data_IF_940255143699
#
_entry.id   IF_940255143699
#
_cell.length_a   1.000
_cell.length_b   1.000
_cell.length_c   1.000
_cell.angle_alpha   90.00
_cell.angle_beta   90.00
_cell.angle_gamma   90.00
#
_symmetry.space_group_name_H-M   'P 1'
#
loop_
_entity.id
_entity.type
_entity.pdbx_description
1 polymer ?
#
# COMPACT_ATOMS: atom_id res chain seq x y z
N UNK A 1 14.36 9.21 -5.16
CA UNK A 1 13.93 8.13 -4.24
C UNK A 1 12.12 8.61 -5.84
N UNK A 2 12.61 6.70 -6.45
CA UNK A 2 11.45 6.65 -7.11
C UNK A 2 10.18 6.00 -7.23
N UNK A 3 9.73 6.65 -7.38
CA UNK A 3 8.32 6.79 -7.36
C UNK A 3 7.47 5.82 -8.55
N UNK A 4 6.79 4.37 -7.75
CA UNK A 4 6.45 3.81 -8.67
C UNK A 4 4.91 3.40 -8.49
N UNK A 5 4.14 2.97 -10.08
CA UNK A 5 3.00 3.17 -10.00
C UNK A 5 2.43 1.44 -9.71
N UNK A 6 1.25 1.48 -9.02
CA UNK A 6 0.63 0.45 -8.67
C UNK A 6 -0.78 0.72 -9.72
N UNK A 7 -0.68 0.13 -10.73
CA UNK A 7 -2.40 0.18 -11.78
C UNK A 7 -3.26 -0.65 -11.56
N UNK A 8 -4.74 -0.10 -10.92
CA UNK A 8 -5.74 -0.85 -10.78
C UNK A 8 -6.34 -1.35 -12.11
N UNK A 9 -7.21 -2.26 -11.78
CA UNK A 9 -8.06 -3.43 -13.30
C UNK A 9 -9.02 -2.36 -13.11
N UNK A 10 -9.73 -2.76 -14.54
CA UNK A 10 -10.75 -1.66 -15.13
C UNK A 10 -11.84 -2.26 -13.80
N UNK A 11 -11.92 -3.45 -13.69
CA UNK A 11 -13.37 -3.61 -12.81
C UNK A 11 -13.02 -3.62 -11.05
N UNK A 12 -11.59 -2.91 -11.09
CA UNK A 12 -10.91 -2.84 -9.42
C UNK A 12 -11.19 -1.43 -8.91
N UNK A 13 -12.15 -0.88 -8.06
CA UNK A 13 -12.49 0.86 -7.81
C UNK A 13 -11.27 1.03 -7.12
N UNK A 14 -10.58 -0.04 -6.06
CA UNK A 14 -9.79 0.32 -5.25
C UNK A 14 -8.75 -0.82 -4.90
N UNK A 15 -7.78 -1.01 -3.76
CA UNK A 15 -7.43 -2.21 -3.29
C UNK A 15 -6.98 -1.90 -2.11
N UNK A 16 -6.60 -2.69 -1.28
CA UNK A 16 -6.26 -2.56 -0.12
C UNK A 16 -4.84 -2.10 0.26
N UNK A 17 -4.65 -1.60 1.43
CA UNK A 17 -3.25 -1.73 1.53
C UNK A 17 -2.39 -2.93 2.00
N UNK A 18 -3.03 -4.25 2.58
CA UNK A 18 -2.48 -5.05 2.67
C UNK A 18 -1.87 -5.70 1.41
N UNK A 19 -3.00 -5.80 0.03
CA UNK A 19 -2.88 -6.43 -1.02
C UNK A 19 -1.67 -5.67 -1.33
N UNK A 20 -1.76 -3.98 -1.15
CA UNK A 20 -0.35 -3.19 -2.40
C UNK A 20 1.06 -3.66 -1.86
N UNK A 21 1.15 -4.21 -0.54
CA UNK A 21 2.11 -4.35 0.08
C UNK A 21 2.77 -5.53 -0.42
N UNK A 22 1.65 -6.42 -0.95
CA UNK A 22 2.15 -8.03 -1.36
C UNK A 22 2.54 -7.50 -2.67
N UNK A 23 1.70 -7.25 -3.49
CA UNK A 23 1.98 -6.46 -4.76
C UNK A 23 3.56 -5.59 -5.28
N UNK A 24 3.90 -5.15 -3.91
CA UNK A 24 4.87 -4.25 -3.85
C UNK A 24 6.41 -4.97 -3.29
N UNK A 25 5.78 -6.47 -3.30
CA UNK A 25 7.05 -7.72 -2.59
C UNK A 25 7.93 -7.00 -1.30
N UNK A 26 7.05 -6.24 -0.42
CA UNK A 26 7.19 -5.80 0.89
C UNK A 26 6.84 -7.09 2.08
N UNK A 27 5.85 -7.48 1.52
CA UNK A 27 5.33 -8.92 2.41
C UNK A 27 5.06 -9.99 1.62
N UNK A 28 4.88 -11.26 1.79
CA UNK A 28 5.00 -12.51 0.65
C UNK A 28 3.63 -13.02 1.43
N UNK A 29 2.91 -12.88 1.81
CA UNK A 29 1.86 -13.53 2.47
C UNK A 29 0.26 -11.98 3.18
N UNK A 30 -0.50 -11.96 2.50
CA UNK A 30 -1.37 -11.34 3.06
C UNK A 30 -1.89 -11.40 4.72
N UNK A 31 -1.52 -12.55 5.34
CA UNK A 31 -1.14 -12.72 6.70
C UNK A 31 -0.39 -11.83 7.54
N UNK A 32 0.90 -11.56 6.88
CA UNK A 32 2.28 -10.58 7.23
C UNK A 32 2.10 -9.36 7.37
N UNK A 33 0.72 -8.89 6.42
CA UNK A 33 0.60 -7.34 6.71
C UNK A 33 -0.06 -6.75 8.16
N UNK A 34 -0.77 -7.54 8.72
CA UNK A 34 -0.92 -6.96 10.20
C UNK A 34 0.47 -6.68 11.13
N UNK A 35 1.35 -8.09 10.54
CA UNK A 35 2.65 -7.95 11.43
C UNK A 35 3.14 -6.83 11.00
N UNK A 36 3.56 -6.51 9.51
CA UNK A 36 4.62 -5.35 9.53
C UNK A 36 4.01 -3.94 9.62
N UNK A 37 2.62 -3.70 9.36
CA UNK A 37 2.04 -2.64 9.61
C UNK A 37 1.89 -2.32 11.37
N UNK A 38 2.49 -3.29 12.14
CA UNK A 38 2.70 -3.12 13.83
C UNK A 38 4.01 -2.48 13.96
N UNK A 39 4.94 -3.04 12.87
CA UNK A 39 6.23 -2.93 13.17
C UNK A 39 6.93 -1.58 12.23
N UNK A 40 5.70 -1.55 11.53
CA UNK A 40 6.71 -0.12 10.55
C UNK A 40 5.82 0.84 10.02
N UNK A 41 6.19 2.34 10.05
CA UNK A 41 5.35 3.27 9.24
C UNK A 41 4.85 3.42 8.02
N UNK A 42 3.49 3.49 8.02
CA UNK A 42 3.27 3.52 6.67
C UNK A 42 2.15 4.95 6.32
N UNK A 43 2.30 5.86 5.58
CA UNK A 43 1.74 6.89 5.06
C UNK A 43 0.89 7.10 4.18
N UNK A 44 -0.04 6.86 4.53
CA UNK A 44 -1.31 6.71 3.17
C UNK A 44 -1.29 8.26 2.53
N UNK A 45 -1.25 9.21 1.44
CA UNK A 45 -1.16 10.60 1.58
C UNK A 45 -0.79 11.70 2.85
N UNK A 46 0.50 11.08 3.30
CA UNK A 46 1.05 11.70 4.29
C UNK A 46 0.65 11.61 5.63
N UNK A 47 -0.62 10.65 5.89
CA UNK A 47 -1.57 10.01 6.92
C UNK A 47 -0.76 8.47 7.31
N UNK A 48 -0.30 8.30 9.07
CA UNK A 48 0.41 7.23 9.59
C UNK A 48 -1.65 6.62 9.22
N UNK A 49 -0.96 5.29 8.50
CA UNK A 49 -2.18 4.31 8.52
C UNK A 49 -1.49 2.72 8.70
N UNK A 50 -2.34 2.17 9.81
CA UNK A 50 -1.61 0.81 10.13
C UNK A 50 -2.71 -0.15 9.69
N UNK A 51 -4.08 -0.27 9.00
CA UNK A 51 -5.00 -1.11 8.97
C UNK A 51 -4.58 -1.29 7.37
N UNK A 52 -4.61 -2.64 7.45
CA UNK A 52 -4.39 -3.48 6.01
C UNK A 52 -5.32 -3.16 5.05
N UNK A 53 -6.67 -3.31 5.65
CA UNK A 53 -7.99 -3.28 4.57
C UNK A 53 -8.36 -1.41 4.70
N UNK A 54 -7.54 -0.80 4.75
CA UNK A 54 -7.53 0.79 4.13
C UNK A 54 -7.72 0.92 2.62
N UNK A 55 -8.74 1.09 2.23
CA UNK A 55 -9.29 1.08 0.64
C UNK A 55 -8.25 2.12 -0.33
N UNK A 56 -7.39 1.50 -1.04
CA UNK A 56 -7.24 2.97 -1.76
C UNK A 56 -6.79 3.32 -3.18
N UNK A 57 -7.54 4.52 -3.30
CA UNK A 57 -8.05 4.63 -4.52
C UNK A 57 -6.87 4.96 -5.42
N UNK A 58 -7.41 5.05 -6.71
CA UNK A 58 -6.97 6.20 -7.84
C UNK A 58 -6.31 7.64 -7.85
N UNK A 59 -4.65 7.99 -7.52
CA UNK A 59 -4.75 9.12 -6.89
C UNK A 59 -3.83 9.00 -5.88
N UNK A 60 -4.34 7.76 -4.89
CA UNK A 60 -3.55 7.65 -3.49
C UNK A 60 -2.06 7.76 -3.61
N UNK A 61 -1.61 8.13 -2.05
CA UNK A 61 0.32 8.12 -2.55
C UNK A 61 0.61 7.17 -1.50
N UNK A 62 0.87 6.09 -1.63
CA UNK A 62 1.46 5.40 0.02
C UNK A 62 2.88 5.46 -0.41
N UNK A 63 3.53 5.94 1.10
CA UNK A 63 5.20 5.84 0.97
C UNK A 63 5.23 4.87 1.98
N UNK A 64 6.35 4.07 2.04
CA UNK A 64 6.76 2.51 3.07
C UNK A 64 8.64 2.48 2.44
N UNK A 65 8.99 2.30 3.82
CA UNK A 65 10.14 1.53 3.57
C UNK A 65 11.32 2.74 2.67
N UNK A 66 11.06 3.67 2.30
CA UNK A 66 11.60 4.71 1.95
C UNK A 66 11.10 4.64 0.32
N UNK A 67 10.07 3.93 0.51
CA UNK A 67 9.77 3.97 -1.19
C UNK A 67 8.21 4.54 -0.95
N UNK A 68 7.74 4.81 -2.39
CA UNK A 68 6.42 5.71 -2.82
C UNK A 68 6.27 4.95 -4.17
N UNK A 69 4.72 4.62 -3.85
CA UNK A 69 3.89 4.34 -4.73
C UNK A 69 2.54 5.04 -4.94
N UNK A 70 2.46 5.33 -5.96
CA UNK A 70 1.37 5.96 -7.12
C UNK A 70 0.08 4.89 -7.07
N UNK A 71 -1.06 4.78 -6.95
CA UNK A 71 -2.46 4.40 -6.92
C UNK A 71 -2.71 4.56 -8.56
N UNK A 72 -2.56 4.36 -9.48
CA UNK A 72 -2.94 4.61 -11.23
C UNK A 72 -4.22 4.18 -11.62
#
# INVERSE_FOLDING_TARGET
MSQKSIKLRKDEPFITLGVLLKIAGIIDTGGQAKYFLSENVVLVNGDEENRRGRKLYHGDVIEVSNQSFLID
#
